data_IF_989783449460
#
_entry.id   IF_989783449460
#
_cell.length_a   1.000
_cell.length_b   1.000
_cell.length_c   1.000
_cell.angle_alpha   90.00
_cell.angle_beta   90.00
_cell.angle_gamma   90.00
#
_symmetry.space_group_name_H-M   'P 1'
#
loop_
_entity.id
_entity.type
_entity.pdbx_description
1 polymer ?
#
# COMPACT_ATOMS: atom_id res chain seq x y z
N UNK A 1 -34.33 67.51 0.98
CA UNK A 1 -35.38 66.58 1.79
C UNK A 1 -34.73 65.11 1.72
N UNK A 2 -35.10 65.15 3.14
CA UNK A 2 -34.48 63.78 3.82
C UNK A 2 -35.12 62.62 3.96
N UNK A 3 -34.85 61.58 3.84
CA UNK A 3 -34.97 60.24 2.92
C UNK A 3 -35.62 59.17 4.28
N UNK A 4 -37.06 59.27 3.98
CA UNK A 4 -38.02 58.23 5.09
C UNK A 4 -36.96 56.77 5.31
N UNK A 5 -36.70 56.70 6.38
CA UNK A 5 -36.23 55.04 7.02
C UNK A 5 -37.43 54.27 6.99
N UNK A 6 -37.61 53.66 6.52
CA UNK A 6 -38.76 52.63 6.78
C UNK A 6 -38.97 51.95 8.29
N UNK A 7 -39.99 52.39 8.82
CA UNK A 7 -40.54 52.20 10.48
C UNK A 7 -39.94 51.02 10.97
N UNK A 8 -40.01 50.12 10.39
CA UNK A 8 -39.41 48.42 10.23
C UNK A 8 -37.82 48.95 10.93
N UNK A 9 -36.96 49.54 10.48
CA UNK A 9 -35.65 49.79 10.62
C UNK A 9 -35.25 50.69 12.20
N UNK A 10 -36.38 51.83 12.71
CA UNK A 10 -36.56 51.92 13.72
C UNK A 10 -36.65 51.00 14.70
N UNK A 11 -37.86 50.39 14.72
CA UNK A 11 -38.24 49.05 15.95
C UNK A 11 -37.03 47.97 16.38
N UNK A 12 -36.06 47.60 14.90
CA UNK A 12 -35.07 47.18 15.80
C UNK A 12 -33.86 47.78 16.18
N UNK A 13 -33.56 49.42 15.73
CA UNK A 13 -32.36 49.77 16.76
C UNK A 13 -32.81 50.74 17.88
N UNK A 14 -34.07 50.67 17.94
CA UNK A 14 -34.63 50.75 19.39
C UNK A 14 -34.56 49.84 20.65
N UNK A 15 -34.63 48.14 20.10
CA UNK A 15 -34.93 47.18 20.72
C UNK A 15 -33.59 47.02 21.23
N UNK A 16 -32.35 47.19 20.25
CA UNK A 16 -30.45 47.19 20.76
C UNK A 16 -29.97 47.69 21.62
N UNK A 17 -30.71 49.06 21.56
CA UNK A 17 -29.53 50.37 22.58
C UNK A 17 -30.40 50.33 24.31
N UNK A 18 -31.57 49.71 24.61
CA UNK A 18 -31.99 49.31 26.01
C UNK A 18 -31.94 47.81 26.46
N UNK A 19 -31.16 47.03 26.02
CA UNK A 19 -30.58 45.65 26.49
C UNK A 19 -29.73 45.79 27.52
N UNK A 20 -30.21 45.71 29.22
CA UNK A 20 -28.87 45.03 29.80
C UNK A 20 -28.15 43.53 29.59
N UNK A 21 -27.05 43.42 29.91
CA UNK A 21 -26.31 42.66 29.37
C UNK A 21 -26.92 41.03 29.44
N UNK A 22 -27.66 40.87 30.64
CA UNK A 22 -28.62 39.70 30.84
C UNK A 22 -29.42 39.63 29.76
N UNK A 23 -30.38 40.94 29.16
CA UNK A 23 -31.16 40.83 28.56
C UNK A 23 -30.74 40.34 26.91
N UNK A 24 -29.55 40.71 27.14
CA UNK A 24 -29.01 40.61 25.84
C UNK A 24 -28.83 38.95 25.80
N UNK A 25 -28.01 38.32 26.60
CA UNK A 25 -28.30 37.07 27.11
C UNK A 25 -28.96 36.06 26.89
N UNK A 26 -30.45 36.37 27.54
CA UNK A 26 -31.56 35.69 27.47
C UNK A 26 -32.44 36.00 26.04
N UNK A 27 -32.20 37.06 25.39
CA UNK A 27 -32.24 37.01 23.92
C UNK A 27 -31.91 36.53 22.88
N UNK A 28 -30.64 36.13 22.85
CA UNK A 28 -29.85 35.38 22.50
C UNK A 28 -30.23 33.59 22.36
N UNK A 29 -30.95 33.47 23.66
CA UNK A 29 -31.44 32.30 24.05
C UNK A 29 -32.82 32.00 23.06
N UNK A 30 -33.77 33.43 23.25
CA UNK A 30 -34.85 32.92 22.53
C UNK A 30 -34.52 32.99 21.32
N UNK A 31 -33.64 33.73 20.54
CA UNK A 31 -33.22 33.72 19.40
C UNK A 31 -32.72 32.36 18.86
N UNK A 32 -32.22 31.29 19.23
CA UNK A 32 -31.50 30.09 19.59
C UNK A 32 -32.99 29.19 19.32
N UNK A 33 -34.18 29.63 19.97
CA UNK A 33 -35.42 28.55 19.69
C UNK A 33 -35.98 29.33 18.47
N UNK A 34 -35.62 30.21 17.89
CA UNK A 34 -36.40 30.46 16.86
C UNK A 34 -34.70 30.48 15.29
N UNK A 35 -34.20 29.96 15.06
CA UNK A 35 -33.22 29.23 14.60
C UNK A 35 -32.17 28.10 15.72
N UNK A 36 -33.36 26.83 15.02
CA UNK A 36 -32.34 25.62 15.81
C UNK A 36 -30.98 25.62 15.43
N UNK A 37 -30.65 26.12 13.96
CA UNK A 37 -28.96 25.91 13.92
C UNK A 37 -28.15 26.73 14.21
N UNK A 38 -28.40 27.70 15.48
CA UNK A 38 -27.54 28.36 16.12
C UNK A 38 -27.55 28.51 17.11
N UNK A 39 -28.31 27.44 17.80
CA UNK A 39 -28.38 26.48 19.41
C UNK A 39 -27.55 25.37 19.16
N UNK A 40 -27.50 24.55 18.29
CA UNK A 40 -26.62 23.72 18.12
C UNK A 40 -25.10 24.11 18.65
N UNK A 41 -24.15 23.76 19.87
CA UNK A 41 -22.71 23.37 19.30
C UNK A 41 -22.71 22.58 17.97
N UNK A 42 -22.27 23.40 16.83
CA UNK A 42 -22.01 22.77 15.75
C UNK A 42 -21.24 21.50 16.27
N UNK A 43 -21.56 20.14 15.98
CA UNK A 43 -20.85 19.13 15.68
C UNK A 43 -20.06 19.69 14.10
N UNK A 44 -19.25 20.51 13.93
CA UNK A 44 -18.44 20.67 13.19
C UNK A 44 -17.56 19.50 12.52
N UNK A 45 -18.29 18.31 12.33
CA UNK A 45 -17.24 17.30 11.25
C UNK A 45 -16.09 18.00 10.49
N UNK A 46 -14.99 17.94 10.92
CA UNK A 46 -13.97 18.89 9.84
C UNK A 46 -13.44 17.60 8.59
N UNK A 47 -13.49 18.33 7.67
CA UNK A 47 -13.20 17.29 6.22
C UNK A 47 -11.34 18.39 6.16
N UNK A 48 -10.65 17.09 6.35
CA UNK A 48 -9.38 17.49 5.88
C UNK A 48 -8.72 16.36 4.90
N UNK A 49 -7.40 16.72 4.26
CA UNK A 49 -6.92 15.98 3.38
C UNK A 49 -5.35 15.42 3.82
N UNK A 50 -5.25 14.56 3.06
CA UNK A 50 -3.81 13.95 3.20
C UNK A 50 -3.61 13.30 1.67
N UNK A 51 -2.17 13.65 1.24
CA UNK A 51 -1.07 13.39 0.15
C UNK A 51 -0.49 12.26 0.56
N UNK A 52 -0.06 10.78 0.06
CA UNK A 52 1.01 10.06 0.41
C UNK A 52 1.14 9.31 -1.10
N UNK A 53 2.41 9.36 -1.43
CA UNK A 53 3.25 9.11 -2.10
C UNK A 53 3.62 7.63 -2.11
N UNK A 54 3.18 6.21 -3.02
CA UNK A 54 4.09 4.97 -2.68
C UNK A 54 5.14 5.10 -3.64
N UNK A 55 6.01 5.08 -3.53
CA UNK A 55 7.33 4.97 -4.57
C UNK A 55 7.97 3.52 -4.20
N UNK A 56 7.31 2.77 -5.17
CA UNK A 56 7.12 1.14 -5.72
C UNK A 56 8.22 0.83 -6.41
N UNK A 57 8.43 -0.33 -6.17
CA UNK A 57 9.85 -0.86 -7.05
C UNK A 57 9.52 -0.90 -8.13
N UNK A 58 7.93 -1.21 -8.91
CA UNK A 58 7.62 -1.59 -10.24
C UNK A 58 6.75 -0.12 -10.68
N UNK A 59 6.03 0.76 -9.64
CA UNK A 59 5.43 1.60 -10.05
C UNK A 59 5.49 3.12 -9.11
N UNK A 60 5.41 4.02 -9.04
CA UNK A 60 4.73 5.67 -8.55
C UNK A 60 3.77 5.74 -8.16
N UNK A 61 3.20 5.78 -7.24
CA UNK A 61 1.53 6.26 -7.02
C UNK A 61 1.14 6.76 -6.06
N UNK A 62 0.27 7.62 -6.42
CA UNK A 62 -0.28 9.17 -5.28
C UNK A 62 -1.85 8.61 -4.54
N UNK A 63 -1.42 8.70 -3.43
CA UNK A 63 -3.20 8.94 -3.05
C UNK A 63 -3.91 9.76 -2.21
N UNK A 64 -4.94 10.25 -2.56
CA UNK A 64 -5.16 11.49 -2.38
C UNK A 64 -6.22 10.96 -1.04
N UNK A 65 -6.25 11.14 0.16
CA UNK A 65 -7.48 10.99 0.83
C UNK A 65 -8.06 12.09 1.55
N UNK A 66 -9.43 11.91 1.91
CA UNK A 66 -10.32 12.70 1.84
C UNK A 66 -10.86 12.17 3.23
N UNK A 67 -10.36 12.85 4.78
CA UNK A 67 -11.07 12.53 6.16
C UNK A 67 -12.47 13.03 6.41
N UNK A 68 -12.90 12.34 7.48
CA UNK A 68 -14.24 13.24 8.31
C UNK A 68 -13.94 13.15 9.73
N UNK A 69 -13.15 14.18 10.46
CA UNK A 69 -13.44 14.39 12.00
C UNK A 69 -14.81 14.79 12.54
N UNK A 70 -15.30 13.65 13.49
CA UNK A 70 -16.43 14.10 14.09
C UNK A 70 -15.92 15.01 15.76
N UNK A 71 -15.28 13.73 16.08
CA UNK A 71 -14.50 13.75 17.54
C UNK A 71 -12.93 13.85 17.65
N UNK A 72 -12.18 14.09 17.74
CA UNK A 72 -10.98 14.47 18.07
C UNK A 72 -10.58 13.42 18.83
N UNK A 73 -11.31 12.60 19.51
CA UNK A 73 -10.87 11.43 20.29
C UNK A 73 -11.39 9.87 19.93
N UNK A 74 -11.74 9.91 18.16
CA UNK A 74 -11.77 9.08 18.08
C UNK A 74 -10.97 8.83 16.38
N UNK A 75 -10.85 7.53 15.92
CA UNK A 75 -10.46 7.25 14.29
C UNK A 75 -11.12 8.59 13.36
N UNK A 76 -10.42 8.93 12.78
CA UNK A 76 -11.34 9.65 11.51
C UNK A 76 -11.98 8.96 10.45
N UNK A 77 -13.08 9.18 9.97
CA UNK A 77 -13.57 8.54 8.78
C UNK A 77 -13.01 8.77 8.18
N UNK A 78 -12.68 7.78 6.89
CA UNK A 78 -12.13 8.05 5.36
C UNK A 78 -13.14 7.88 4.58
N UNK A 79 -13.47 9.30 3.98
CA UNK A 79 -14.64 9.32 2.90
C UNK A 79 -14.42 8.75 1.61
N UNK A 80 -13.47 8.74 0.53
CA UNK A 80 -13.08 8.66 -0.36
C UNK A 80 -11.29 8.79 -0.38
N UNK A 81 -10.84 8.35 -1.48
CA UNK A 81 -9.79 8.14 -1.80
C UNK A 81 -9.54 8.62 -3.46
N UNK A 82 -8.54 9.53 -4.07
CA UNK A 82 -8.54 9.45 -5.53
C UNK A 82 -6.75 9.31 -5.58
N UNK A 83 -6.80 7.97 -6.01
CA UNK A 83 -5.91 7.04 -6.64
C UNK A 83 -5.08 7.41 -8.26
N UNK A 84 -3.91 7.56 -7.99
CA UNK A 84 -3.31 7.43 -9.53
C UNK A 84 -1.90 6.93 -9.69
N UNK A 85 -1.71 6.07 -10.69
CA UNK A 85 0.07 4.83 -10.51
C UNK A 85 0.40 5.24 -11.78
N UNK A 86 2.12 6.06 -11.74
CA UNK A 86 3.08 5.75 -13.45
C UNK A 86 3.61 4.51 -13.00
N UNK A 87 4.16 4.09 -14.18
CA UNK A 87 5.50 2.85 -14.35
C UNK A 87 6.40 3.62 -15.12
N UNK A 88 7.59 3.42 -15.00
CA UNK A 88 8.29 2.58 -14.25
C UNK A 88 8.05 3.21 -12.36
N UNK A 89 8.81 2.28 -11.61
CA UNK A 89 8.93 2.52 -10.45
C UNK A 89 9.95 3.71 -9.99
N UNK A 90 10.09 4.74 -9.52
CA UNK A 90 11.39 5.54 -8.93
C UNK A 90 12.69 4.87 -9.15
N UNK A 91 12.87 3.92 -8.87
CA UNK A 91 14.51 3.26 -8.85
C UNK A 91 14.69 3.00 -10.26
N UNK A 92 13.83 2.76 -11.56
CA UNK A 92 14.19 2.66 -12.70
C UNK A 92 14.90 3.94 -13.22
N UNK A 93 14.86 4.99 -12.70
CA UNK A 93 15.88 6.43 -12.95
C UNK A 93 16.82 6.96 -11.55
N UNK A 94 17.35 5.27 -11.54
CA UNK A 94 18.49 5.84 -10.60
C UNK A 94 20.14 6.54 -11.38
N UNK A 95 19.99 6.59 -12.71
CA UNK A 95 20.74 7.11 -13.50
C UNK A 95 20.53 8.62 -14.07
N UNK A 96 19.07 8.71 -13.83
CA UNK A 96 18.59 9.65 -14.64
C UNK A 96 17.66 10.59 -13.37
N UNK A 97 17.95 11.33 -12.08
CA UNK A 97 17.15 11.28 -10.95
C UNK A 97 16.23 12.60 -10.95
N UNK A 98 16.17 13.21 -12.70
CA UNK A 98 15.44 14.20 -13.14
C UNK A 98 14.24 13.76 -13.34
N UNK A 99 13.83 12.48 -14.08
CA UNK A 99 13.21 11.99 -14.11
C UNK A 99 12.02 11.24 -13.26
N UNK A 100 12.56 11.13 -12.16
CA UNK A 100 11.70 10.62 -11.24
C UNK A 100 11.34 11.87 -10.01
N UNK A 101 12.09 13.26 -10.34
CA UNK A 101 11.11 14.52 -9.96
C UNK A 101 10.15 15.04 -10.93
N UNK A 102 10.11 14.72 -12.60
CA UNK A 102 9.35 15.02 -13.59
C UNK A 102 7.69 13.88 -13.08
N UNK A 103 8.32 12.80 -12.93
CA UNK A 103 6.82 11.58 -12.47
C UNK A 103 6.61 12.17 -11.49
N UNK A 104 7.30 12.29 -9.68
CA UNK A 104 6.31 12.98 -8.42
C UNK A 104 5.59 14.42 -8.92
N UNK A 105 6.58 15.37 -9.82
CA UNK A 105 5.13 16.88 -10.09
C UNK A 105 4.39 16.22 -11.28
N UNK A 106 4.09 14.99 -12.05
CA UNK A 106 3.12 15.02 -12.80
C UNK A 106 1.86 14.19 -12.25
N UNK A 107 2.50 13.67 -10.99
CA UNK A 107 1.39 12.49 -9.80
C UNK A 107 0.81 13.98 -9.13
N UNK A 108 1.36 14.86 -8.91
CA UNK A 108 1.23 16.19 -7.82
C UNK A 108 0.00 16.58 -8.49
N UNK A 109 0.14 16.88 -10.24
CA UNK A 109 -1.23 17.32 -10.33
C UNK A 109 -2.53 16.95 -9.92
N UNK A 110 -2.42 16.10 -9.38
CA UNK A 110 -3.37 15.18 -9.61
C UNK A 110 -4.29 15.23 -7.89
N UNK A 111 -2.77 15.45 -7.01
CA UNK A 111 -3.36 16.16 -5.53
C UNK A 111 -3.67 17.66 -5.78
N UNK A 112 -3.05 18.43 -6.59
CA UNK A 112 -4.24 19.79 -6.76
C UNK A 112 -5.26 20.31 -7.51
N UNK A 113 -5.39 19.05 -8.05
CA UNK A 113 -7.12 18.83 -8.83
C UNK A 113 -8.19 18.38 -7.53
N UNK A 114 -7.48 17.11 -6.63
CA UNK A 114 -8.67 16.72 -5.92
C UNK A 114 -8.43 17.35 -4.53
N UNK A 115 -7.85 18.57 -3.68
CA UNK A 115 -7.77 18.66 -2.67
C UNK A 115 -8.04 20.43 -3.25
N UNK A 116 -8.81 20.86 -2.41
CA UNK A 116 -9.49 22.18 -2.54
C UNK A 116 -8.53 23.54 -2.16
N UNK A 117 -8.04 24.12 -2.97
CA UNK A 117 -6.76 25.29 -2.84
C UNK A 117 -6.59 25.89 -1.63
N UNK A 118 -7.58 26.20 -0.80
CA UNK A 118 -8.04 26.59 0.68
C UNK A 118 -7.54 25.68 1.67
N UNK A 119 -7.21 24.11 1.22
CA UNK A 119 -6.70 23.41 2.10
C UNK A 119 -5.33 22.71 1.89
N UNK A 120 -4.81 23.17 0.83
CA UNK A 120 -2.96 22.78 0.58
C UNK A 120 -2.12 23.04 1.49
N UNK A 121 -2.32 24.29 2.16
CA UNK A 121 -1.18 24.56 3.18
C UNK A 121 -1.45 23.68 4.49
N UNK A 122 -2.63 22.54 4.80
CA UNK A 122 -3.08 21.91 5.56
C UNK A 122 -2.67 20.52 5.12
N UNK A 123 -2.93 20.32 4.09
CA UNK A 123 -2.55 19.07 3.45
C UNK A 123 -1.81 18.78 3.81
N UNK A 124 -1.00 17.28 4.72
CA UNK A 124 0.52 16.86 4.60
C UNK A 124 0.75 15.86 3.20
N UNK A 125 2.22 16.39 2.85
CA UNK A 125 2.28 15.85 1.53
C UNK A 125 3.71 14.90 1.93
N UNK A 126 3.06 13.65 1.92
CA UNK A 126 4.05 12.74 1.98
C UNK A 126 4.38 11.61 1.05
N UNK A 127 6.16 10.70 0.98
CA UNK A 127 6.54 10.57 0.18
C UNK A 127 7.55 9.13 0.84
N UNK A 128 6.79 8.01 0.69
CA UNK A 128 8.17 6.80 1.25
C UNK A 128 8.22 5.88 0.19
N UNK A 129 9.04 5.60 0.05
CA UNK A 129 9.97 4.64 -0.94
C UNK A 129 10.25 2.91 0.23
N UNK A 130 10.19 2.32 -0.92
CA UNK A 130 10.10 0.85 -0.62
C UNK A 130 11.40 -0.09 -0.91
N UNK A 131 10.60 -1.34 -1.47
CA UNK A 131 11.65 -2.09 -1.67
C UNK A 131 12.48 -1.89 -3.22
N UNK A 132 12.24 -1.05 -3.85
CA UNK A 132 12.77 -0.18 -5.09
C UNK A 132 14.19 0.45 -4.77
N UNK A 133 14.06 1.44 -3.83
CA UNK A 133 15.28 2.34 -3.29
C UNK A 133 15.66 1.44 -2.48
N UNK A 134 15.03 0.64 -1.24
CA UNK A 134 16.50 -0.41 -0.78
C UNK A 134 17.42 -1.60 -1.21
N UNK A 135 16.67 -1.79 -2.41
CA UNK A 135 18.32 -2.36 -3.40
C UNK A 135 18.96 -1.46 -4.31
N UNK A 136 19.00 -0.42 -3.70
CA UNK A 136 19.90 0.49 -4.97
C UNK A 136 20.66 0.87 -3.80
N UNK A 137 22.06 1.07 -4.11
CA UNK A 137 23.34 1.70 -3.57
C UNK A 137 22.83 2.93 -2.71
N UNK A 138 23.16 3.09 -1.66
CA UNK A 138 22.87 4.37 -0.84
C UNK A 138 22.77 5.43 -1.25
N UNK A 139 23.89 6.10 -2.58
CA UNK A 139 24.18 7.10 -2.76
C UNK A 139 22.92 7.44 -4.15
N UNK A 140 22.34 6.43 -4.86
CA UNK A 140 21.64 6.71 -6.06
C UNK A 140 20.13 6.90 -5.15
N UNK A 141 19.83 6.15 -3.92
CA UNK A 141 18.77 6.10 -3.38
C UNK A 141 18.49 7.32 -3.18
N UNK A 142 19.58 8.16 -2.74
CA UNK A 142 19.48 9.38 -1.69
C UNK A 142 19.42 10.65 -2.74
N UNK A 143 20.45 10.50 -3.94
CA UNK A 143 19.92 11.19 -4.90
C UNK A 143 18.19 11.51 -5.42
N UNK A 144 17.67 10.48 -5.30
CA UNK A 144 16.44 10.02 -5.94
C UNK A 144 15.47 11.14 -4.97
N UNK A 145 15.55 10.64 -3.48
CA UNK A 145 15.24 11.41 -2.42
C UNK A 145 14.81 12.96 -2.83
N UNK A 146 16.49 13.72 -2.97
CA UNK A 146 17.02 15.15 -2.79
C UNK A 146 16.05 15.25 -4.18
N UNK A 147 15.69 14.33 -5.15
CA UNK A 147 15.06 15.39 -6.08
C UNK A 147 13.68 15.13 -5.70
N UNK A 148 13.27 14.23 -5.61
CA UNK A 148 11.78 14.05 -4.73
C UNK A 148 11.42 15.46 -3.88
N UNK A 149 12.55 16.13 -2.41
CA UNK A 149 12.24 16.61 -1.98
C UNK A 149 12.00 18.33 -2.49
N UNK A 150 12.83 18.18 -3.84
CA UNK A 150 12.91 19.65 -4.14
C UNK A 150 11.96 19.45 -4.59
N UNK A 151 11.34 18.60 -5.23
CA UNK A 151 9.55 18.56 -5.96
C UNK A 151 8.60 19.35 -4.78
N UNK A 152 8.57 18.25 -3.88
CA UNK A 152 7.77 19.02 -2.18
C UNK A 152 8.28 20.01 -1.80
N UNK A 153 9.14 20.48 -1.55
CA UNK A 153 9.50 22.11 -1.16
C UNK A 153 8.86 23.24 -2.13
N UNK A 154 9.21 23.57 -3.41
CA UNK A 154 8.22 23.57 -4.35
C UNK A 154 6.41 23.39 -4.21
N UNK A 155 6.17 22.84 -3.69
CA UNK A 155 4.65 22.56 -4.07
C UNK A 155 3.99 23.38 -2.97
N UNK A 156 2.68 23.96 -2.58
CA UNK A 156 2.11 24.45 -2.06
C UNK A 156 1.31 24.10 -1.00
N UNK A 157 1.50 22.07 -0.97
CA UNK A 157 1.10 21.59 0.64
C UNK A 157 1.99 21.26 1.56
N UNK A 158 1.42 21.07 2.29
CA UNK A 158 2.68 21.02 4.08
C UNK A 158 3.09 19.99 3.55
N UNK A 159 4.60 20.33 3.74
CA UNK A 159 5.97 19.40 3.69
C UNK A 159 6.14 19.13 5.48
N UNK A 160 6.16 18.14 5.99
CA UNK A 160 6.64 18.25 7.03
C UNK A 160 8.07 17.51 7.42
N UNK A 161 8.49 17.72 8.47
CA UNK A 161 10.01 17.49 8.52
C UNK A 161 9.92 15.36 8.09
N UNK A 162 10.36 14.80 7.22
CA UNK A 162 11.06 13.48 7.06
C UNK A 162 9.74 13.38 6.23
N UNK A 163 8.60 14.25 5.41
CA UNK A 163 8.29 13.78 4.39
C UNK A 163 8.87 12.95 3.10
N UNK A 164 9.69 12.97 2.93
CA UNK A 164 10.63 12.28 1.90
C UNK A 164 11.61 11.31 2.38
N UNK A 165 11.23 9.90 2.83
CA UNK A 165 12.31 8.91 3.13
C UNK A 165 12.03 7.30 2.59
N UNK A 166 12.69 6.60 2.97
CA UNK A 166 12.54 5.06 2.87
C UNK A 166 12.27 4.61 3.86
N UNK A 167 11.00 3.80 3.57
CA UNK A 167 10.45 2.93 4.75
C UNK A 167 11.11 1.92 4.88
N UNK A 168 11.44 1.20 6.41
CA UNK A 168 11.78 0.08 6.88
C UNK A 168 10.77 -0.99 6.49
N UNK A 169 11.06 -2.38 6.07
CA UNK A 169 10.46 -3.16 5.49
C UNK A 169 9.47 -3.57 6.12
N UNK A 170 9.78 -3.99 7.68
CA UNK A 170 8.78 -4.16 8.92
C UNK A 170 7.33 -3.25 9.18
N UNK A 171 7.98 -1.96 8.81
CA UNK A 171 6.79 -1.25 9.06
C UNK A 171 5.79 -0.92 8.11
N UNK A 172 6.55 -1.35 6.63
CA UNK A 172 5.64 -1.58 5.33
C UNK A 172 4.78 -2.67 5.76
N UNK A 173 5.37 -4.17 6.11
CA UNK A 173 4.19 -4.63 6.51
C UNK A 173 3.06 -4.13 8.09
N UNK A 174 3.48 -3.91 8.66
CA UNK A 174 2.22 -2.94 9.81
C UNK A 174 1.68 -2.12 9.71
N UNK A 175 2.08 -1.07 8.43
CA UNK A 175 1.03 -0.33 7.89
C UNK A 175 -0.12 -0.48 7.26
N UNK A 176 0.64 -1.83 6.31
CA UNK A 176 -0.36 -2.49 5.20
C UNK A 176 -1.23 -3.51 5.89
N UNK A 177 -1.04 -4.28 7.42
CA UNK A 177 -2.30 -4.47 8.18
C UNK A 177 -3.03 -3.51 9.27
N UNK A 178 -2.73 -2.39 9.30
CA UNK A 178 -3.56 -1.31 9.89
C UNK A 178 -4.23 -0.65 8.60
N UNK A 179 -3.66 -0.74 7.76
CA UNK A 179 -4.39 -0.39 6.19
C UNK A 179 -5.69 -1.41 6.34
N UNK A 180 -5.62 -2.43 6.04
CA UNK A 180 -6.96 -3.43 5.91
C UNK A 180 -7.90 -3.57 7.02
N UNK A 181 -7.22 -3.64 8.71
CA UNK A 181 -7.68 -3.53 9.79
C UNK A 181 -8.76 -2.40 9.60
N UNK A 182 -8.30 -1.43 9.31
CA UNK A 182 -9.21 -0.21 9.26
C UNK A 182 -10.36 -0.20 8.49
N UNK A 183 -9.85 -0.62 7.49
CA UNK A 183 -11.44 -0.39 6.04
C UNK A 183 -11.67 -1.60 6.21
N UNK A 184 -11.63 -2.66 7.02
CA UNK A 184 -12.40 -3.60 7.27
C UNK A 184 -13.48 -3.65 8.91
N UNK A 185 -13.04 -2.48 9.23
CA UNK A 185 -13.61 -2.63 10.84
C UNK A 185 -13.33 -3.13 12.23
N UNK A 186 -11.76 -3.95 11.48
CA UNK A 186 -11.14 -4.88 12.80
C UNK A 186 -10.40 -4.03 13.50
N UNK A 187 -10.34 -2.75 13.50
CA UNK A 187 -9.40 -1.97 14.59
C UNK A 187 -10.16 -1.78 16.21
N UNK A 188 -11.53 -1.38 15.60
CA UNK A 188 -12.81 -1.19 17.03
C UNK A 188 -13.19 -2.70 17.35
N UNK A 189 -13.32 -3.96 16.71
CA UNK A 189 -13.49 -5.10 17.74
C UNK A 189 -12.57 -5.87 18.04
N UNK A 190 -12.82 -6.72 19.14
CA UNK A 190 -11.87 -7.70 20.03
C UNK A 190 -10.77 -7.54 19.03
N UNK A 191 -9.34 -7.62 19.48
CA UNK A 191 -8.13 -7.67 18.59
C UNK A 191 -8.50 -8.93 18.04
N UNK A 192 -8.62 -9.87 18.48
CA UNK A 192 -8.64 -11.44 18.18
C UNK A 192 -9.38 -11.69 16.87
N UNK A 193 -10.29 -10.92 16.51
CA UNK A 193 -10.79 -10.71 15.26
C UNK A 193 -10.18 -9.70 13.76
N UNK A 194 -8.36 -9.00 14.11
CA UNK A 194 -7.82 -8.79 13.07
C UNK A 194 -7.51 -10.01 12.43
N UNK A 195 -7.28 -9.16 11.44
CA UNK A 195 -7.18 -10.28 9.53
C UNK A 195 -5.65 -10.01 9.76
N UNK A 196 -4.58 -10.96 8.79
CA UNK A 196 -3.41 -11.21 8.70
C UNK A 196 -3.86 -10.51 7.15
N UNK A 197 -2.46 -10.57 6.76
CA UNK A 197 -1.76 -9.80 5.57
C UNK A 197 -0.88 -10.29 5.07
N UNK A 198 -0.90 -10.67 3.61
CA UNK A 198 -0.10 -11.16 2.58
C UNK A 198 1.07 -9.60 1.27
N UNK A 199 1.79 -9.08 1.54
CA UNK A 199 1.80 -8.26 0.35
C UNK A 199 3.04 -8.86 -0.70
N UNK A 200 2.76 -8.55 -1.70
CA UNK A 200 3.86 -9.55 -2.69
C UNK A 200 3.83 -8.31 -3.81
N UNK A 201 5.45 -7.31 -3.41
CA UNK A 201 5.69 -6.34 -4.02
C UNK A 201 6.37 -6.72 -5.24
N UNK A 202 7.03 -5.82 -6.06
CA UNK A 202 8.00 -6.55 -7.04
C UNK A 202 9.40 -6.61 -6.11
N UNK A 203 10.08 -5.70 -5.18
CA UNK A 203 10.85 -5.86 -5.01
C UNK A 203 11.07 -6.68 -3.39
N UNK A 204 10.25 -6.94 -2.52
CA UNK A 204 10.08 -7.40 -1.47
C UNK A 204 8.77 -8.31 -1.32
N UNK A 205 8.35 -9.00 -0.24
CA UNK A 205 6.96 -9.67 0.02
C UNK A 205 7.24 -9.53 1.66
N UNK A 206 5.98 -8.91 1.88
CA UNK A 206 5.61 -9.11 3.38
C UNK A 206 4.61 -9.98 3.91
N UNK A 207 4.70 -10.70 5.22
CA UNK A 207 3.48 -11.48 5.86
C UNK A 207 3.57 -10.34 7.30
N UNK A 208 2.44 -10.20 7.47
CA UNK A 208 1.78 -9.41 8.74
C UNK A 208 0.76 -9.75 9.46
N UNK A 209 0.79 -10.47 10.93
CA UNK A 209 -0.66 -10.50 11.48
C UNK A 209 -0.69 -10.41 13.02
N UNK A 210 -1.36 -10.67 13.60
CA UNK A 210 -1.78 -10.76 15.06
C UNK A 210 -1.56 -12.11 15.78
N UNK A 211 -0.38 -12.75 16.01
CA UNK A 211 -0.42 -14.20 16.45
C UNK A 211 -1.50 -14.35 17.66
N UNK A 212 -2.06 -15.73 17.37
CA UNK A 212 -3.31 -15.75 19.09
C UNK A 212 -2.24 -16.70 20.03
N UNK A 213 -1.20 -17.41 19.49
CA UNK A 213 -0.34 -18.35 20.21
C UNK A 213 0.73 -17.40 20.51
N UNK A 214 1.27 -17.20 21.73
CA UNK A 214 2.55 -16.60 22.36
C UNK A 214 3.71 -17.57 21.84
N UNK A 215 3.30 -18.86 21.71
CA UNK A 215 4.47 -19.56 21.00
C UNK A 215 4.99 -19.10 19.44
N UNK A 216 4.18 -18.28 18.82
CA UNK A 216 4.61 -17.72 17.55
C UNK A 216 5.28 -16.69 17.54
N UNK A 217 5.88 -15.65 18.94
CA UNK A 217 6.37 -14.77 19.05
C UNK A 217 7.85 -15.34 19.20
N UNK A 218 7.29 -16.78 20.33
CA UNK A 218 9.18 -17.14 21.41
C UNK A 218 9.52 -18.20 19.94
N UNK A 219 8.65 -18.75 19.07
CA UNK A 219 9.87 -19.46 17.76
C UNK A 219 10.27 -18.10 16.95
N UNK A 220 10.00 -16.61 17.30
CA UNK A 220 10.57 -16.16 16.06
C UNK A 220 12.01 -16.52 15.95
N UNK A 221 12.56 -16.72 14.54
CA UNK A 221 14.08 -16.41 14.70
C UNK A 221 14.78 -15.43 14.84
N UNK A 222 14.90 -14.37 15.29
CA UNK A 222 15.10 -13.33 15.79
C UNK A 222 14.01 -12.05 16.05
N UNK A 223 14.61 -11.14 16.98
CA UNK A 223 13.42 -10.33 17.87
C UNK A 223 12.67 -9.53 16.86
N UNK A 224 13.13 -9.51 15.92
CA UNK A 224 12.77 -8.30 14.68
C UNK A 224 11.56 -8.65 14.01
N UNK A 225 11.16 -10.34 14.28
CA UNK A 225 9.95 -11.04 13.41
C UNK A 225 8.48 -10.18 14.50
N UNK A 226 8.92 -9.43 15.90
CA UNK A 226 7.75 -9.75 16.46
C UNK A 226 7.79 -7.74 16.17
N UNK A 227 6.61 -6.83 16.28
CA UNK A 227 7.34 -5.81 16.87
C UNK A 227 5.56 -5.44 17.58
N UNK A 228 5.83 -4.88 18.45
CA UNK A 228 5.48 -3.84 18.86
C UNK A 228 4.43 -2.73 18.25
N UNK A 229 3.26 -2.37 18.28
CA UNK A 229 3.09 -1.02 17.50
C UNK A 229 1.87 -0.58 18.56
N UNK A 230 1.82 0.27 18.95
CA UNK A 230 0.98 1.07 19.33
C UNK A 230 -0.17 2.15 18.67
N UNK A 231 -1.21 2.66 18.30
CA UNK A 231 -1.99 2.89 17.85
C UNK A 231 -3.44 3.29 18.27
N UNK A 232 -3.69 4.38 18.62
CA UNK A 232 -4.99 4.83 19.48
C UNK A 232 -4.50 4.08 20.94
N UNK A 233 -5.32 4.03 21.55
CA UNK A 233 -5.42 3.28 22.94
C UNK A 233 -5.04 1.60 22.63
N UNK A 234 -4.19 1.20 21.52
CA UNK A 234 -4.35 -0.02 21.96
C UNK A 234 -2.91 -0.49 21.74
N UNK A 235 -2.25 -2.03 22.15
CA UNK A 235 -1.13 -1.84 21.94
C UNK A 235 -1.45 -3.66 20.94
N UNK A 236 -0.25 -3.35 19.95
CA UNK A 236 -0.29 -4.84 19.30
C UNK A 236 1.10 -5.47 19.29
N UNK A 237 1.10 -6.79 19.51
CA UNK A 237 1.94 -7.59 19.16
C UNK A 237 2.11 -8.11 18.25
N UNK A 238 2.96 -7.90 17.00
CA UNK A 238 2.53 -8.18 15.58
C UNK A 238 3.60 -9.27 15.07
N UNK A 239 3.29 -10.72 14.76
CA UNK A 239 4.23 -10.93 14.14
C UNK A 239 4.48 -10.00 12.78
N UNK A 240 5.45 -9.76 12.33
CA UNK A 240 5.63 -8.77 10.69
C UNK A 240 7.10 -8.94 10.26
N UNK A 241 7.16 -9.22 9.19
CA UNK A 241 8.18 -9.34 8.80
C UNK A 241 8.73 -9.28 7.03
N UNK A 242 9.48 -8.69 6.72
CA UNK A 242 9.69 -8.33 5.18
C UNK A 242 11.01 -8.93 4.53
N UNK A 243 10.60 -9.56 3.82
CA UNK A 243 11.42 -10.05 2.82
C UNK A 243 12.00 -9.57 1.49
N UNK A 244 13.20 -8.60 1.95
CA UNK A 244 13.36 -8.09 0.76
C UNK A 244 14.10 -8.92 -0.67
N UNK A 245 14.22 -8.87 -1.58
CA UNK A 245 14.78 -9.59 -2.54
C UNK A 245 13.70 -10.86 -3.18
N UNK A 246 12.66 -10.86 -2.12
CA UNK A 246 11.76 -11.23 -2.30
C UNK A 246 10.55 -11.45 -2.96
N UNK A 247 10.41 -10.04 -3.58
CA UNK A 247 9.35 -10.11 -4.41
C UNK A 247 9.08 -10.25 -5.63
N UNK A 248 7.97 -10.40 -6.42
CA UNK A 248 7.93 -11.17 -7.51
C UNK A 248 8.98 -10.90 -8.75
N UNK A 249 9.72 -9.55 -8.88
CA UNK A 249 10.28 -9.43 -10.11
C UNK A 249 11.70 -9.34 -9.04
N UNK A 250 11.86 -9.39 -8.21
CA UNK A 250 13.43 -10.00 -8.02
C UNK A 250 13.54 -11.31 -7.45
N UNK A 251 12.22 -12.09 -7.55
CA UNK A 251 12.56 -13.10 -7.35
C UNK A 251 12.41 -13.97 -8.72
N UNK A 252 12.25 -13.73 -9.73
CA UNK A 252 11.83 -13.25 -11.36
C UNK A 252 14.12 -13.26 -11.73
N UNK A 253 14.68 -12.55 -11.25
CA UNK A 253 16.22 -12.62 -11.62
C UNK A 253 16.49 -13.27 -10.40
N UNK A 254 15.99 -14.07 -9.40
CA UNK A 254 16.82 -14.86 -8.59
C UNK A 254 16.84 -16.26 -9.32
N UNK A 255 15.62 -16.71 -9.78
CA UNK A 255 15.17 -17.81 -10.89
C UNK A 255 16.00 -17.85 -12.19
N UNK A 256 16.12 -16.66 -12.69
CA UNK A 256 16.82 -17.07 -13.88
C UNK A 256 18.65 -16.48 -13.64
N UNK A 257 18.88 -16.57 -12.55
CA UNK A 257 20.17 -16.99 -11.54
C UNK A 257 21.19 -14.96 -12.55
N UNK A 258 20.07 -14.13 -12.33
CA UNK A 258 20.86 -13.17 -12.84
C UNK A 258 21.04 -11.99 -11.59
N UNK A 259 20.47 -12.13 -10.58
CA UNK A 259 21.41 -11.31 -9.47
C UNK A 259 22.79 -10.86 -9.06
N UNK A 260 23.10 -9.27 -9.38
CA UNK A 260 24.57 -9.25 -9.22
C UNK A 260 25.03 -9.47 -10.69
N UNK A 261 24.61 -10.07 -11.74
CA UNK A 261 25.55 -9.75 -13.02
C UNK A 261 25.76 -9.01 -13.12
N UNK A 262 27.18 -8.84 -13.93
CA UNK A 262 27.82 -7.84 -14.28
C UNK A 262 27.82 -7.19 -15.73
N UNK A 263 28.13 -8.19 -16.13
CA UNK A 263 27.72 -8.02 -17.85
C UNK A 263 26.21 -8.68 -18.45
N UNK A 264 25.49 -7.69 -18.73
CA UNK A 264 24.00 -7.71 -19.04
C UNK A 264 24.27 -7.59 -20.38
N UNK A 265 24.59 -7.29 -21.08
CA UNK A 265 24.46 -6.56 -22.91
C UNK A 265 25.15 -8.22 -23.59
N UNK A 266 25.59 -9.06 -23.08
CA UNK A 266 26.28 -10.17 -23.79
C UNK A 266 25.32 -11.93 -23.04
N UNK A 267 24.71 -11.62 -21.79
CA UNK A 267 24.83 -12.39 -21.14
C UNK A 267 22.97 -13.10 -21.06
N UNK A 268 22.84 -14.39 -22.18
CA UNK A 268 21.29 -14.32 -21.98
C UNK A 268 20.88 -15.27 -20.58
N UNK A 269 19.95 -15.02 -19.68
CA UNK A 269 19.40 -15.82 -18.75
C UNK A 269 18.32 -16.82 -19.10
N UNK A 270 18.35 -18.32 -18.79
CA UNK A 270 17.70 -19.26 -19.46
C UNK A 270 16.57 -19.53 -18.09
N UNK A 271 15.82 -20.38 -18.45
CA UNK A 271 14.66 -20.55 -17.43
C UNK A 271 13.86 -21.72 -17.92
N UNK A 272 13.44 -22.73 -17.48
CA UNK A 272 12.43 -23.86 -17.52
C UNK A 272 11.17 -23.22 -17.19
N UNK A 273 11.05 -22.26 -16.54
CA UNK A 273 9.48 -21.49 -16.33
C UNK A 273 9.49 -20.59 -17.32
N UNK A 274 9.69 -20.42 -19.04
CA UNK A 274 9.29 -20.06 -19.77
C UNK A 274 9.04 -20.65 -21.27
N UNK A 275 8.45 -20.19 -21.82
CA UNK A 275 8.63 -21.07 -23.23
C UNK A 275 9.79 -21.35 -24.27
N UNK A 276 9.78 -22.47 -24.62
CA UNK A 276 11.24 -22.66 -24.82
C UNK A 276 12.29 -21.93 -26.37
N UNK A 277 10.94 -21.18 -26.92
CA UNK A 277 11.43 -20.26 -28.38
C UNK A 277 11.13 -18.87 -27.96
N UNK A 278 10.59 -18.79 -26.23
CA UNK A 278 10.88 -17.69 -25.88
C UNK A 278 12.49 -16.95 -25.92
N UNK A 279 12.82 -15.56 -26.55
CA UNK A 279 13.59 -14.95 -26.40
C UNK A 279 13.69 -13.35 -26.66
N UNK A 280 13.73 -12.56 -25.69
CA UNK A 280 13.60 -10.83 -25.17
C UNK A 280 14.22 -10.45 -24.38
N UNK A 281 14.01 -9.20 -24.34
CA UNK A 281 14.38 -8.41 -23.64
C UNK A 281 13.67 -7.97 -22.00
N UNK A 282 13.88 -7.87 -21.15
CA UNK A 282 12.86 -7.71 -19.95
C UNK A 282 13.83 -6.68 -18.54
N UNK A 283 12.91 -5.46 -18.09
CA UNK A 283 13.25 -4.58 -17.36
C UNK A 283 13.16 -4.55 -16.07
N UNK A 284 13.79 -4.61 -14.97
CA UNK A 284 13.66 -4.14 -13.80
C UNK A 284 14.94 -3.05 -13.00
N UNK A 285 14.35 -2.67 -12.18
CA UNK A 285 15.39 -1.72 -11.24
C UNK A 285 16.43 -0.86 -12.10
N UNK A 286 15.77 -0.73 -13.28
CA UNK A 286 16.74 0.55 -13.93
C UNK A 286 17.64 -0.46 -15.50
N UNK A 287 17.54 -1.60 -15.10
CA UNK A 287 18.58 -2.88 -16.28
C UNK A 287 18.20 -3.62 -17.05
N UNK A 288 18.30 -3.82 -18.08
CA UNK A 288 17.50 -4.78 -18.51
C UNK A 288 18.83 -5.88 -19.20
N UNK A 289 17.69 -7.01 -19.10
CA UNK A 289 18.11 -8.70 -19.10
C UNK A 289 17.42 -9.49 -20.19
N UNK A 290 18.77 -9.59 -20.94
CA UNK A 290 18.38 -10.79 -22.06
C UNK A 290 17.67 -12.19 -21.34
N UNK A 291 16.25 -12.55 -21.86
CA UNK A 291 15.98 -13.48 -20.85
C UNK A 291 15.51 -14.59 -22.18
N UNK A 292 15.38 -16.02 -22.25
CA UNK A 292 15.38 -17.00 -22.45
C UNK A 292 14.64 -18.08 -22.06
N UNK A 293 13.73 -19.01 -22.42
CA UNK A 293 13.18 -20.63 -22.26
C UNK A 293 14.69 -21.09 -22.66
N UNK A 294 14.29 -22.49 -22.04
CA UNK A 294 15.90 -23.36 -22.60
C UNK A 294 15.42 -24.07 -23.81
N UNK A 295 16.68 -23.73 -24.68
CA UNK A 295 16.86 -24.18 -26.15
C UNK A 295 16.27 -25.96 -26.01
N UNK A 296 16.84 -26.74 -25.47
CA UNK A 296 17.21 -27.87 -24.80
C UNK A 296 15.65 -28.23 -24.86
N UNK A 297 14.64 -27.76 -24.72
CA UNK A 297 13.14 -28.25 -24.71
C UNK A 297 12.81 -28.77 -23.58
N UNK A 298 13.34 -28.90 -22.57
CA UNK A 298 12.95 -28.72 -21.05
C UNK A 298 12.05 -27.51 -20.24
N UNK A 299 11.12 -27.44 -20.88
CA UNK A 299 9.99 -26.57 -19.88
C UNK A 299 8.98 -27.48 -18.76
N UNK A 300 8.36 -26.86 -18.12
CA UNK A 300 6.93 -27.35 -17.72
C UNK A 300 7.35 -27.30 -16.00
N UNK A 301 6.21 -27.20 -15.62
CA UNK A 301 6.13 -27.41 -14.11
C UNK A 301 7.16 -27.59 -13.13
N UNK A 302 7.74 -29.03 -13.50
CA UNK A 302 8.00 -29.94 -12.50
C UNK A 302 9.97 -28.77 -12.11
N UNK A 303 10.31 -29.20 -13.59
CA UNK A 303 11.60 -28.20 -13.65
C UNK A 303 11.68 -26.48 -13.18
N UNK A 304 10.24 -25.88 -13.64
CA UNK A 304 10.15 -24.63 -12.67
C UNK A 304 9.90 -24.55 -11.45
N UNK A 305 9.14 -25.54 -10.53
CA UNK A 305 9.33 -26.25 -9.49
C UNK A 305 10.54 -25.61 -8.43
N UNK A 306 11.65 -26.73 -9.71
CA UNK A 306 12.84 -26.83 -8.87
C UNK A 306 13.81 -25.88 -8.97
N UNK A 307 13.92 -24.87 -9.88
CA UNK A 307 14.34 -23.77 -10.09
C UNK A 307 13.83 -22.66 -9.06
N UNK A 308 12.78 -22.77 -8.66
CA UNK A 308 12.05 -21.42 -7.65
C UNK A 308 12.20 -22.14 -6.68
N UNK A 309 12.36 -23.24 -5.89
CA UNK A 309 12.34 -23.31 -4.62
C UNK A 309 13.37 -23.20 -4.43
N UNK A 310 14.87 -22.94 -5.18
CA UNK A 310 16.01 -22.70 -4.54
C UNK A 310 16.03 -21.28 -4.19
N UNK A 311 15.36 -20.47 -4.47
CA UNK A 311 15.14 -18.68 -4.13
C UNK A 311 14.15 -19.01 -3.00
N UNK A 312 13.48 -19.82 -2.45
CA UNK A 312 13.01 -19.90 -1.46
C UNK A 312 13.13 -20.56 -0.40
N UNK A 313 13.26 -21.93 -0.81
CA UNK A 313 13.68 -23.20 0.46
C UNK A 313 14.81 -22.44 1.49
N UNK A 314 15.00 -22.13 3.19
CA UNK A 314 15.92 -21.51 3.48
C UNK A 314 15.99 -20.23 3.51
N UNK A 315 15.52 -19.50 3.31
CA UNK A 315 15.22 -18.23 2.93
C UNK A 315 14.17 -17.25 3.69
N UNK A 316 12.92 -18.06 3.44
CA UNK A 316 11.49 -17.89 4.44
C UNK A 316 11.55 -18.63 5.44
N UNK A 317 11.23 -17.57 6.79
CA UNK A 317 10.68 -18.79 8.02
C UNK A 317 9.30 -19.00 7.87
N UNK A 318 8.93 -19.64 8.27
CA UNK A 318 7.68 -20.66 8.52
C UNK A 318 7.22 -20.48 9.58
N UNK A 319 6.01 -19.47 9.65
CA UNK A 319 5.69 -18.60 11.58
C UNK A 319 4.76 -20.40 12.01
N UNK A 320 5.14 -20.63 13.46
CA UNK A 320 4.07 -21.56 13.93
C UNK A 320 3.12 -21.62 13.99
N UNK A 321 2.45 -20.78 13.85
CA UNK A 321 0.76 -20.63 13.72
C UNK A 321 0.62 -19.80 12.52
N UNK A 322 -0.06 -20.81 11.12
CA UNK A 322 -1.00 -20.37 10.16
C UNK A 322 -1.92 -20.96 9.92
N UNK A 323 -2.79 -21.76 10.97
CA UNK A 323 -3.31 -22.97 10.25
C UNK A 323 -4.81 -23.06 10.84
N UNK A 324 -4.83 -22.07 11.90
CA UNK A 324 -6.08 -21.89 12.75
C UNK A 324 -7.13 -20.48 13.03
N UNK A 325 -7.62 -20.12 12.83
CA UNK A 325 -8.75 -19.29 12.23
C UNK A 325 -8.20 -17.69 11.79
N UNK A 326 -7.11 -17.29 11.64
CA UNK A 326 -6.56 -15.92 10.57
C UNK A 326 -6.87 -16.03 9.59
N UNK A 327 -7.80 -15.12 8.72
CA UNK A 327 -8.07 -14.52 7.49
C UNK A 327 -7.17 -14.04 6.89
N UNK A 328 -6.48 -14.18 5.83
CA UNK A 328 -5.48 -13.31 5.25
C UNK A 328 -5.96 -12.95 4.06
N UNK A 329 -5.69 -11.78 3.70
CA UNK A 329 -5.77 -10.50 2.54
C UNK A 329 -4.49 -11.35 2.07
N UNK A 330 -4.93 -10.98 0.61
CA UNK A 330 -3.38 -11.27 -0.07
C UNK A 330 -3.40 -9.97 -1.13
N UNK A 331 -3.06 -9.46 -1.80
CA UNK A 331 -3.17 -8.18 -2.44
C UNK A 331 -1.63 -8.18 -3.39
N UNK A 332 -1.51 -6.96 -4.02
CA UNK A 332 -0.52 -6.88 -5.06
C UNK A 332 0.20 -8.02 -6.19
N UNK A 333 0.90 -8.40 -6.60
CA UNK A 333 1.14 -9.07 -7.64
C UNK A 333 0.40 -10.77 -7.04
N UNK A 334 -0.43 -10.96 -5.79
CA UNK A 334 -0.75 -12.23 -5.38
C UNK A 334 -2.64 -12.30 -6.47
N UNK A 335 -2.57 -10.88 -6.48
CA UNK A 335 -4.36 -10.28 -6.58
C UNK A 335 -3.91 -10.08 -8.19
N UNK A 336 -3.28 -9.59 -8.92
CA UNK A 336 -2.56 -9.26 -10.75
C UNK A 336 -2.84 -10.66 -11.23
N UNK A 337 -1.76 -11.71 -10.37
CA UNK A 337 -1.28 -13.07 -10.99
C UNK A 337 -2.61 -13.81 -10.71
N UNK A 338 -3.17 -13.55 -10.12
CA UNK A 338 -5.18 -14.82 -9.45
C UNK A 338 -5.65 -14.35 -10.98
N UNK A 339 -5.64 -13.18 -11.06
CA UNK A 339 -6.73 -12.93 -12.62
C UNK A 339 -6.25 -12.68 -13.80
N UNK A 340 -4.52 -12.58 -14.05
CA UNK A 340 -4.08 -12.88 -15.26
C UNK A 340 -4.65 -14.54 -15.36
N UNK A 341 -4.25 -15.33 -14.66
CA UNK A 341 -4.41 -16.78 -14.74
C UNK A 341 -5.98 -16.93 -14.92
N UNK A 342 -6.91 -16.22 -14.56
CA UNK A 342 -8.51 -16.51 -14.81
C UNK A 342 -8.70 -17.40 -13.48
N UNK A 343 -8.25 -16.94 -12.10
CA UNK A 343 -8.40 -17.95 -10.97
C UNK A 343 -9.89 -16.95 -9.87
N UNK A 344 -9.76 -14.76 -10.39
CA UNK A 344 -10.55 -14.21 -9.58
C UNK A 344 -10.94 -13.83 -10.60
N UNK A 345 -12.45 -12.63 -10.69
CA UNK A 345 -12.43 -11.56 -11.21
C UNK A 345 -11.64 -10.38 -10.63
N UNK A 346 -11.21 -9.31 -11.99
CA UNK A 346 -10.33 -8.66 -11.84
C UNK A 346 -10.69 -7.19 -11.18
N UNK A 347 -12.29 -7.02 -10.56
CA UNK A 347 -12.71 -5.89 -9.99
C UNK A 347 -13.60 -6.89 -9.02
N UNK A 348 -13.91 -7.56 -8.62
CA UNK A 348 -14.53 -8.02 -7.10
C UNK A 348 -13.58 -8.80 -6.27
N UNK A 349 -12.54 -9.42 -6.80
CA UNK A 349 -11.35 -10.23 -6.36
C UNK A 349 -11.85 -11.74 -6.23
N UNK A 350 -11.62 -11.86 -5.09
CA UNK A 350 -12.18 -14.00 -4.59
C UNK A 350 -11.29 -14.77 -3.58
N UNK A 351 -11.87 -15.48 -3.14
CA UNK A 351 -11.62 -16.63 -2.13
C UNK A 351 -11.17 -17.56 -3.11
N UNK A 352 -9.17 -17.93 -2.67
CA UNK A 352 -8.75 -18.92 -3.39
C UNK A 352 -7.77 -19.83 -2.35
N UNK A 353 -8.24 -21.45 -2.56
CA UNK A 353 -7.14 -21.58 -1.87
C UNK A 353 -5.90 -22.08 -2.30
N UNK A 354 -5.18 -22.13 -1.06
CA UNK A 354 -3.34 -22.16 -1.82
C UNK A 354 -3.35 -22.92 -2.99
N UNK A 355 -4.05 -24.56 -2.61
CA UNK A 355 -3.99 -25.31 -3.79
C UNK A 355 -4.10 -24.85 -5.39
N UNK A 356 -5.19 -23.75 -5.34
CA UNK A 356 -5.40 -23.46 -6.78
C UNK A 356 -4.92 -22.57 -7.57
N UNK A 357 -3.67 -22.15 -6.85
CA UNK A 357 -2.08 -21.38 -7.14
C UNK A 357 -1.80 -22.63 -8.02
N UNK A 358 -1.10 -23.93 -6.95
CA UNK A 358 -0.49 -24.66 -7.78
C UNK A 358 -0.95 -25.68 -8.69
N UNK A 359 -2.67 -26.01 -8.87
CA UNK A 359 -3.20 -26.16 -10.04
C UNK A 359 -3.05 -25.61 -11.75
N UNK A 360 -3.16 -24.19 -11.19
CA UNK A 360 -3.35 -23.13 -12.41
C UNK A 360 -1.91 -23.32 -12.84
N UNK A 361 -0.76 -23.46 -11.83
CA UNK A 361 0.22 -23.00 -11.90
C UNK A 361 1.16 -24.38 -13.19
N UNK A 362 0.51 -25.46 -12.71
CA UNK A 362 0.76 -27.11 -13.17
C UNK A 362 0.21 -26.74 -14.70
N UNK A 363 -1.14 -26.25 -15.27
CA UNK A 363 -1.92 -26.02 -16.38
C UNK A 363 -1.25 -25.09 -17.37
N UNK A 364 -0.68 -24.23 -16.46
CA UNK A 364 -0.07 -22.47 -17.39
C UNK A 364 1.69 -23.37 -17.90
N UNK A 365 2.49 -23.59 -17.03
CA UNK A 365 3.44 -24.63 -17.02
C UNK A 365 3.48 -25.81 -18.24
N UNK A 366 2.71 -26.43 -18.13
CA UNK A 366 2.53 -28.06 -19.28
C UNK A 366 1.75 -27.41 -20.28
N UNK A 367 1.33 -26.18 -20.45
CA UNK A 367 0.78 -25.98 -21.80
C UNK A 367 2.27 -24.62 -22.48
N UNK A 368 3.05 -24.23 -21.91
CA UNK A 368 3.84 -23.10 -21.86
C UNK A 368 4.66 -23.39 -23.37
N UNK A 369 4.91 -24.48 -23.52
CA UNK A 369 5.48 -24.89 -25.22
C UNK A 369 3.85 -24.94 -26.50
N UNK A 370 3.01 -24.96 -25.77
CA UNK A 370 1.87 -24.96 -26.70
C UNK A 370 0.98 -24.21 -27.44
N UNK A 371 0.77 -23.01 -26.60
CA UNK A 371 0.15 -22.01 -26.46
C UNK A 371 0.71 -20.87 -26.44
N UNK A 372 1.22 -19.55 -26.53
CA UNK A 372 1.69 -18.19 -25.94
C UNK A 372 1.11 -17.62 -24.91
N UNK A 373 1.66 -17.81 -23.63
CA UNK A 373 0.92 -17.38 -22.73
C UNK A 373 0.72 -15.97 -22.72
N UNK A 374 -0.47 -15.52 -21.76
CA UNK A 374 -0.68 -13.74 -21.58
C UNK A 374 0.68 -13.55 -21.44
N UNK A 375 1.11 -13.71 -20.59
CA UNK A 375 2.68 -13.10 -20.00
C UNK A 375 3.75 -14.19 -20.18
N UNK A 376 4.71 -14.18 -20.85
CA UNK A 376 5.79 -15.20 -20.47
C UNK A 376 6.27 -15.72 -19.40
N UNK A 377 6.06 -15.01 -18.63
CA UNK A 377 6.48 -15.54 -17.00
C UNK A 377 5.44 -15.53 -16.01
N UNK A 378 4.12 -15.89 -16.39
CA UNK A 378 3.34 -15.96 -15.89
C UNK A 378 3.54 -17.62 -15.23
N UNK A 379 3.90 -18.69 -15.61
CA UNK A 379 4.31 -19.84 -15.43
C UNK A 379 5.70 -19.62 -14.34
N UNK A 380 6.05 -18.52 -14.20
CA UNK A 380 7.06 -18.47 -13.29
C UNK A 380 6.88 -17.85 -11.80
N UNK A 381 6.00 -16.95 -12.28
CA UNK A 381 5.33 -15.98 -11.48
C UNK A 381 4.14 -16.41 -10.70
N UNK A 382 3.40 -17.98 -11.17
CA UNK A 382 2.36 -18.69 -10.66
C UNK A 382 3.10 -19.74 -9.47
N UNK A 383 4.38 -20.41 -10.47
CA UNK A 383 5.22 -20.99 -9.66
C UNK A 383 5.81 -20.64 -8.38
N UNK A 384 6.28 -18.92 -8.14
CA UNK A 384 6.95 -18.70 -7.41
C UNK A 384 5.94 -18.14 -6.07
N UNK A 385 4.31 -18.00 -6.71
CA UNK A 385 3.67 -17.32 -5.61
C UNK A 385 3.49 -18.90 -4.88
N UNK A 386 3.13 -20.11 -5.52
CA UNK A 386 2.81 -21.59 -5.25
C UNK A 386 3.99 -21.89 -4.01
N UNK A 387 5.01 -21.58 -4.43
CA UNK A 387 6.32 -22.37 -3.61
C UNK A 387 6.69 -21.03 -2.33
N UNK A 388 6.21 -19.86 -2.54
CA UNK A 388 6.51 -18.77 -1.87
C UNK A 388 5.33 -19.20 -0.53
N UNK A 389 3.90 -19.77 -0.85
CA UNK A 389 2.70 -19.95 0.41
C UNK A 389 3.55 -21.04 0.91
N UNK A 390 3.73 -22.37 -0.02
CA UNK A 390 3.53 -23.77 0.73
C UNK A 390 5.45 -23.96 1.75
N UNK A 391 6.16 -23.34 0.69
CA UNK A 391 7.46 -23.99 0.90
C UNK A 391 8.16 -23.29 1.73
N UNK A 392 7.73 -21.69 1.55
CA UNK A 392 8.24 -20.13 2.41
C UNK A 392 7.40 -20.27 3.61
N UNK A 393 6.24 -19.92 3.39
CA UNK A 393 5.13 -19.66 4.67
C UNK A 393 4.89 -20.71 5.88
N UNK A 394 4.63 -22.17 4.31
CA UNK A 394 3.73 -23.45 5.27
C UNK A 394 2.27 -23.42 5.62
N UNK A 395 1.55 -22.45 4.58
CA UNK A 395 0.39 -22.96 4.40
C UNK A 395 0.08 -23.97 3.66
N UNK A 396 -1.09 -24.53 4.28
CA UNK A 396 -1.73 -25.58 3.75
C UNK A 396 -2.20 -25.55 2.79
N UNK A 397 -2.63 -26.69 1.99
CA UNK A 397 -3.38 -26.29 0.62
C UNK A 397 -4.66 -26.12 0.91
N UNK A 398 -4.99 -26.51 1.71
CA UNK A 398 -7.03 -26.08 1.95
C UNK A 398 -6.79 -24.54 2.50
N UNK A 399 -5.68 -23.78 2.98
CA UNK A 399 -5.98 -22.58 3.56
C UNK A 399 -6.58 -21.76 2.57
N UNK A 400 -7.37 -20.69 3.21
CA UNK A 400 -8.28 -20.03 2.17
C UNK A 400 -7.48 -18.62 2.19
N UNK A 401 -7.09 -17.76 1.30
CA UNK A 401 -6.77 -16.72 1.24
C UNK A 401 -8.13 -15.12 0.66
N UNK A 402 -8.24 -14.47 1.06
CA UNK A 402 -9.22 -13.50 0.42
C UNK A 402 -8.24 -12.32 -0.56
N UNK A 403 -8.38 -12.32 -1.90
CA UNK A 403 -7.67 -11.68 -2.72
C UNK A 403 -8.29 -10.27 -2.92
N UNK A 404 -7.78 -9.81 -2.78
CA UNK A 404 -8.54 -8.27 -3.18
C UNK A 404 -7.17 -7.23 -3.70
N UNK A 405 -7.88 -6.47 -4.43
CA UNK A 405 -7.14 -5.19 -4.91
C UNK A 405 -7.83 -3.34 -4.18
N UNK A 406 -9.06 -3.73 -3.77
CA UNK A 406 -9.32 -2.32 -3.19
C UNK A 406 -10.43 -3.01 -2.08
N UNK A 407 -10.52 -2.46 -0.74
CA UNK A 407 -11.48 -2.83 0.33
C UNK A 407 -12.40 -1.27 0.82
N UNK A 408 -13.44 -1.16 0.25
CA UNK A 408 -14.74 0.08 0.04
C UNK A 408 -14.35 0.89 -0.97
N UNK A 409 -14.13 0.56 -2.28
CA UNK A 409 -13.07 1.25 -3.05
C UNK A 409 -11.79 1.95 -2.76
N UNK A 410 -11.37 1.72 -1.89
CA UNK A 410 -9.56 2.10 -1.13
C UNK A 410 -8.26 1.38 -2.01
N UNK A 411 -7.49 1.34 -2.21
CA UNK A 411 -6.51 0.42 -2.60
C UNK A 411 -6.19 -0.13 -1.54
N UNK A 412 -6.06 -1.90 -1.51
CA UNK A 412 -5.38 -2.41 -0.61
C UNK A 412 -3.55 -1.94 -0.69
N UNK A 413 -3.30 -1.18 0.31
CA UNK A 413 -1.56 -1.14 0.23
C UNK A 413 -1.33 -0.91 2.08
N UNK A 414 -0.30 -0.66 2.14
CA UNK A 414 0.35 0.30 3.02
C UNK A 414 0.31 1.83 3.58
N UNK A 415 -0.21 2.69 2.31
CA UNK A 415 -0.20 4.01 2.22
C UNK A 415 -1.96 4.46 2.89
N UNK A 416 -2.82 4.07 3.35
CA UNK A 416 -3.49 4.62 3.98
C UNK A 416 -2.97 4.17 5.64
N UNK A 417 -2.58 3.00 6.13
CA UNK A 417 -1.77 3.03 7.64
C UNK A 417 -0.88 3.76 7.79
N UNK A 418 0.29 4.28 6.65
CA UNK A 418 0.93 5.57 7.06
C UNK A 418 0.29 6.66 7.12
N UNK A 419 -0.37 7.14 6.51
CA UNK A 419 -1.26 8.79 7.19
C UNK A 419 -1.85 8.47 8.20
N UNK A 420 -2.64 6.87 8.86
CA UNK A 420 -3.36 7.27 10.05
C UNK A 420 -1.94 6.80 10.92
N UNK A 421 -0.74 6.24 10.60
CA UNK A 421 0.07 6.37 11.81
C UNK A 421 0.72 7.59 11.87
N UNK A 422 1.02 8.32 10.84
CA UNK A 422 1.43 9.83 10.92
C UNK A 422 0.16 10.80 11.52
N UNK A 423 -0.70 10.68 11.39
CA UNK A 423 -1.52 11.59 12.21
C UNK A 423 -1.44 11.07 13.67
N UNK A 424 -1.61 10.01 13.95
CA UNK A 424 -1.64 9.25 15.27
C UNK A 424 0.01 10.49 16.10
N UNK A 425 0.89 10.13 15.50
CA UNK A 425 2.51 10.64 15.62
C UNK A 425 2.01 12.36 15.96
N UNK A 426 1.75 12.74 14.99
CA UNK A 426 1.46 14.61 15.38
C UNK A 426 0.48 14.62 16.13
N UNK A 427 -0.05 14.14 17.06
CA UNK A 427 -1.52 14.34 17.62
C UNK A 427 -2.25 15.02 17.36
N UNK A 428 -2.45 14.98 15.88
CA UNK A 428 -3.35 15.64 14.78
C UNK A 428 -5.46 15.16 15.36
N UNK A 429 -5.65 15.53 16.39
CA UNK A 429 -6.88 14.91 16.84
C UNK A 429 -7.98 16.27 16.80
#
# INVERSE_FOLDING_TARGET
>A
MKPNVPLLLRLVLLTVSGLTRAQVETSLLDLSMILPSLSRPANHSRIFYAVMFDAGSTGTRIHVYTFIQSDSEQLPVLDNEMFHSIKPGLSAYADSPEMAGQTVALLLKVAKKTVPRLDWKRTPLVLRATAGLRLLPAEKAQTLLDQVQHVFDESPFLVPDNSVSIMDGTNEGILAWLSLNFLTGHLNADAKKTVGILDLGGGSTQITFLPKLKRTAESAPVADFVARFDFFNSTFELYSHSYLGNGIMAARLATLGALGAEELEWQVFKSSCLPNKFRDEWSFGGLTYHVSGDPGGHAGYKLCYQEVLKVVKGIIHQPYELEDGNVFFAFSYYFDRAVDAGLIDGVQGGMLQVRDFKKRAKEVCNKITKYPPISPFLCLDLTYITCLLKDGFGFKDSTVLQLTKKVNNVEASWALGAMLDHFHNLKIH
#
